data_IF_016015008149
#
_entry.id   IF_016015008149
#
_cell.length_a   1.000
_cell.length_b   1.000
_cell.length_c   1.000
_cell.angle_alpha   90.00
_cell.angle_beta   90.00
_cell.angle_gamma   90.00
#
_symmetry.space_group_name_H-M   'P 1'
#
loop_
_entity.id
_entity.type
_entity.pdbx_description
1 polymer ?
#
# COMPACT_ATOMS: atom_id res chain seq x y z
N UNK A 1 12.08 -4.59 -15.42
CA UNK A 1 11.05 -4.72 -14.32
C UNK A 1 10.84 -6.36 -14.32
N UNK A 2 10.96 -7.08 -14.79
CA UNK A 2 10.76 -8.63 -15.28
C UNK A 2 12.42 -8.79 -14.76
N UNK A 3 13.57 -8.17 -15.22
CA UNK A 3 14.72 -8.85 -14.52
C UNK A 3 14.74 -8.55 -13.26
N UNK A 4 13.96 -7.87 -12.43
CA UNK A 4 14.19 -7.38 -11.11
C UNK A 4 14.00 -8.24 -10.51
N UNK A 5 12.66 -9.14 -10.58
CA UNK A 5 11.82 -10.39 -10.18
C UNK A 5 12.89 -11.43 -10.28
N UNK A 6 13.17 -11.34 -11.18
CA UNK A 6 14.28 -12.67 -11.49
C UNK A 6 15.34 -13.02 -10.65
N UNK A 7 16.17 -11.84 -10.00
CA UNK A 7 16.92 -11.93 -9.06
C UNK A 7 16.90 -12.01 -7.70
N UNK A 8 15.43 -11.97 -7.62
CA UNK A 8 14.57 -12.49 -6.68
C UNK A 8 14.67 -13.74 -5.75
N UNK A 9 14.65 -13.93 -4.38
CA UNK A 9 14.16 -15.01 -4.04
C UNK A 9 12.70 -15.42 -3.88
N UNK A 10 11.77 -15.66 -4.84
CA UNK A 10 10.29 -15.83 -5.33
C UNK A 10 9.77 -17.27 -3.84
N UNK A 11 8.71 -16.90 -3.35
CA UNK A 11 7.64 -17.83 -2.31
C UNK A 11 5.97 -17.31 -2.42
N UNK A 12 5.45 -17.88 -2.06
CA UNK A 12 4.10 -17.94 -2.18
C UNK A 12 3.69 -18.13 -0.93
N UNK A 13 2.34 -17.24 -0.49
CA UNK A 13 1.86 -17.50 1.03
C UNK A 13 0.09 -17.86 0.37
N UNK A 14 -0.53 -18.64 1.66
CA UNK A 14 -2.00 -18.36 0.87
C UNK A 14 -2.88 -17.26 1.80
N UNK A 15 -3.31 -16.90 1.50
CA UNK A 15 -4.65 -16.02 1.86
C UNK A 15 -6.12 -16.49 1.14
N UNK A 16 -7.08 -16.71 2.60
CA UNK A 16 -8.22 -17.57 1.98
C UNK A 16 -8.21 -18.16 0.94
N UNK A 17 -7.39 -19.21 1.03
CA UNK A 17 -7.59 -20.56 0.39
C UNK A 17 -6.67 -19.73 -1.04
N UNK A 18 -6.27 -18.73 -1.29
CA UNK A 18 -6.01 -18.17 -2.80
C UNK A 18 -4.36 -18.14 -2.78
N UNK A 19 -3.40 -18.60 -3.63
CA UNK A 19 -2.07 -18.82 -3.76
C UNK A 19 -1.64 -16.75 -3.69
N UNK A 20 -0.83 -16.48 -2.87
CA UNK A 20 -0.06 -14.39 -3.32
C UNK A 20 1.56 -15.20 -3.42
N UNK A 21 1.79 -14.52 -4.59
CA UNK A 21 3.06 -14.76 -5.43
C UNK A 21 3.53 -13.88 -4.64
N UNK A 22 4.89 -13.75 -4.10
CA UNK A 22 5.76 -12.75 -3.32
C UNK A 22 7.54 -13.09 -3.43
N UNK A 23 8.25 -12.04 -3.45
CA UNK A 23 9.83 -11.73 -3.89
C UNK A 23 10.09 -10.94 -2.42
N UNK A 24 11.62 -11.57 -2.43
CA UNK A 24 12.42 -11.21 -1.32
C UNK A 24 13.96 -10.47 -1.86
N UNK A 25 14.39 -9.84 -1.85
CA UNK A 25 16.27 -9.54 -1.89
C UNK A 25 16.79 -8.40 -0.79
N UNK A 26 17.88 -9.41 -0.44
CA UNK A 26 18.51 -9.21 0.62
C UNK A 26 18.24 -10.13 1.53
N UNK A 27 19.56 -10.76 1.64
CA UNK A 27 19.60 -11.46 3.27
C UNK A 27 19.83 -11.04 4.82
N UNK A 28 20.41 -9.65 4.73
CA UNK A 28 20.50 -8.97 6.01
C UNK A 28 19.86 -7.79 6.10
N UNK A 29 19.99 -6.68 7.15
CA UNK A 29 19.06 -5.23 7.46
C UNK A 29 17.27 -5.55 7.48
N UNK A 30 17.38 -4.38 7.76
CA UNK A 30 15.40 -3.42 8.29
C UNK A 30 14.85 -4.00 7.29
N UNK A 31 13.51 -4.96 7.55
CA UNK A 31 13.03 -5.34 6.21
C UNK A 31 12.26 -4.25 5.82
N UNK A 32 11.87 -3.91 4.69
CA UNK A 32 10.76 -3.21 3.59
C UNK A 32 9.83 -3.73 3.01
N UNK A 33 8.37 -4.00 3.41
CA UNK A 33 7.45 -4.31 2.86
C UNK A 33 7.21 -3.48 1.95
N UNK A 34 6.88 -3.69 0.42
CA UNK A 34 6.37 -2.69 -0.49
C UNK A 34 5.05 -3.06 -1.28
N UNK A 35 3.91 -2.30 -0.98
CA UNK A 35 2.54 -2.63 -1.34
C UNK A 35 2.15 -1.75 -2.50
N UNK A 36 1.96 -2.42 -3.77
CA UNK A 36 1.09 -1.80 -5.01
C UNK A 36 -0.18 -1.61 -5.27
N UNK A 37 -0.25 -0.23 -5.81
CA UNK A 37 -1.93 -0.08 -5.93
C UNK A 37 -2.76 -0.80 -7.22
N UNK A 38 -3.88 -0.42 -6.94
CA UNK A 38 -4.93 -1.08 -7.60
C UNK A 38 -4.28 -1.93 -9.58
N UNK A 39 -4.80 -2.33 -9.92
CA UNK A 39 -3.96 -2.94 -11.37
C UNK A 39 -2.68 -3.01 -11.55
N UNK A 40 -1.78 -2.51 -10.51
CA UNK A 40 -0.32 -2.85 -10.84
C UNK A 40 0.13 -3.98 -10.07
N UNK A 41 1.21 -4.16 -9.73
CA UNK A 41 2.13 -5.47 -9.39
C UNK A 41 3.24 -4.86 -8.32
N UNK A 42 3.72 -6.09 -7.48
CA UNK A 42 5.14 -5.86 -6.84
C UNK A 42 6.15 -5.09 -7.54
N UNK A 43 6.34 -5.82 -8.94
CA UNK A 43 7.66 -5.13 -10.05
C UNK A 43 7.24 -3.25 -10.21
N UNK A 44 6.41 -2.91 -9.91
CA UNK A 44 6.23 -1.39 -9.69
C UNK A 44 7.24 -0.79 -8.93
N UNK A 45 7.60 -1.06 -7.88
CA UNK A 45 8.93 -0.57 -7.18
C UNK A 45 10.22 -0.53 -7.69
N UNK A 46 10.82 -1.28 -8.73
CA UNK A 46 11.67 -1.86 -8.82
C UNK A 46 12.78 -0.90 -8.77
N UNK A 47 12.73 0.89 -9.26
CA UNK A 47 13.18 2.04 -9.03
C UNK A 47 13.77 2.09 -7.33
N UNK A 48 12.40 2.53 -6.38
CA UNK A 48 12.72 2.14 -5.04
C UNK A 48 12.79 1.31 -4.02
N UNK A 49 12.79 -0.24 -4.80
CA UNK A 49 13.35 -1.25 -3.87
C UNK A 49 14.89 -1.46 -4.61
N UNK A 50 15.40 -1.27 -5.75
CA UNK A 50 17.20 -0.68 -5.70
C UNK A 50 17.53 -0.23 -5.01
N UNK A 51 16.71 1.29 -4.82
CA UNK A 51 17.59 1.83 -3.86
C UNK A 51 17.76 1.74 -2.24
N UNK A 52 16.62 1.19 -2.23
CA UNK A 52 16.41 0.47 -0.58
C UNK A 52 17.56 -0.78 -0.01
N UNK A 53 18.03 -1.46 -1.75
CA UNK A 53 18.54 -1.88 -1.38
C UNK A 53 20.19 -1.79 -1.12
N UNK A 54 20.51 -0.82 -2.05
CA UNK A 54 21.43 -0.10 -1.99
C UNK A 54 21.63 0.50 -0.51
N UNK A 55 21.51 0.74 0.02
CA UNK A 55 21.26 1.35 1.49
C UNK A 55 20.59 0.27 2.63
N UNK A 56 21.39 -0.60 2.70
CA UNK A 56 21.28 -2.00 3.66
C UNK A 56 20.15 -2.63 3.76
N UNK A 57 19.04 -2.37 3.02
CA UNK A 57 17.48 -2.68 3.81
C UNK A 57 17.42 -4.36 2.47
N UNK A 58 16.82 -5.61 3.58
CA UNK A 58 15.67 -6.55 2.51
C UNK A 58 14.58 -6.28 2.42
N UNK A 59 14.59 -5.73 0.97
CA UNK A 59 13.35 -5.83 0.45
C UNK A 59 12.81 -6.60 0.33
N UNK A 60 10.74 -6.77 0.15
CA UNK A 60 10.24 -7.80 0.11
C UNK A 60 8.47 -7.01 -0.84
N UNK A 61 8.53 -7.71 -1.66
CA UNK A 61 7.38 -7.13 -2.34
C UNK A 61 6.33 -8.25 -2.80
N UNK A 62 4.62 -8.26 -3.13
CA UNK A 62 4.50 -9.02 -2.98
C UNK A 62 3.21 -8.62 -4.30
N UNK A 63 2.36 -9.48 -5.35
CA UNK A 63 1.70 -9.09 -5.93
C UNK A 63 0.00 -9.13 -5.35
N UNK A 64 -0.78 -8.50 -5.07
CA UNK A 64 -1.90 -8.54 -4.42
C UNK A 64 -2.68 -9.89 -4.97
N UNK A 65 -3.76 -10.35 -3.66
CA UNK A 65 -5.05 -11.33 -4.74
C UNK A 65 -5.19 -10.64 -6.09
N UNK A 66 -5.49 -11.67 -7.39
CA UNK A 66 -6.37 -10.87 -8.26
C UNK A 66 -5.35 -9.90 -8.88
N UNK A 67 -3.83 -9.81 -8.69
CA UNK A 67 -3.07 -9.54 -9.41
C UNK A 67 -1.71 -10.02 -9.92
N UNK A 68 -1.41 -9.35 -11.13
CA UNK A 68 0.24 -10.25 -11.13
C UNK A 68 0.12 -11.34 -11.18
N UNK A 69 1.10 -12.24 -10.31
CA UNK A 69 1.54 -13.72 -10.66
C UNK A 69 0.85 -14.56 -9.54
N UNK A 70 0.09 -13.49 -8.67
CA UNK A 70 -1.23 -14.23 -7.65
C UNK A 70 -2.57 -14.60 -8.28
N UNK A 71 -3.07 -15.70 -7.53
CA UNK A 71 -4.25 -16.29 -8.31
C UNK A 71 -5.48 -15.17 -7.56
N UNK A 72 -6.58 -15.64 -8.43
CA UNK A 72 -7.88 -14.85 -8.42
C UNK A 72 -8.41 -13.99 -9.33
N UNK A 73 -9.63 -13.73 -9.32
CA UNK A 73 -9.94 -12.14 -10.13
C UNK A 73 -11.11 -11.31 -9.24
N UNK A 74 -11.06 -11.33 -8.57
CA UNK A 74 -11.38 -9.81 -7.51
C UNK A 74 -10.79 -10.07 -6.44
N UNK A 75 -10.82 -8.90 -5.79
CA UNK A 75 -10.04 -8.26 -4.94
C UNK A 75 -10.71 -6.94 -4.12
N UNK A 76 -10.24 -6.19 -2.89
CA UNK A 76 -10.52 -5.33 -2.30
C UNK A 76 -9.42 -4.91 -1.03
N UNK A 77 -9.25 -3.91 -0.88
CA UNK A 77 -8.49 -3.38 0.51
C UNK A 77 -8.22 -4.49 1.57
N UNK A 78 -9.01 -4.76 1.90
CA UNK A 78 -9.24 -5.37 3.09
C UNK A 78 -8.20 -6.89 2.54
N UNK A 79 -8.35 -7.28 1.68
CA UNK A 79 -7.33 -8.50 1.28
C UNK A 79 -6.15 -8.47 0.79
N UNK A 80 -5.92 -6.81 0.57
CA UNK A 80 -4.31 -6.65 0.47
C UNK A 80 -3.83 -6.75 1.39
N UNK A 81 -4.56 -5.85 2.33
CA UNK A 81 -4.08 -5.97 4.13
C UNK A 81 -3.97 -7.02 4.77
N UNK A 82 -4.80 -8.20 4.62
CA UNK A 82 -4.13 -9.70 4.44
C UNK A 82 -3.39 -10.40 4.22
N UNK A 83 -3.34 -9.91 2.68
CA UNK A 83 -1.78 -10.07 2.09
C UNK A 83 -0.67 -10.05 2.49
N UNK A 84 -0.78 -8.72 3.11
CA UNK A 84 0.80 -7.92 3.55
C UNK A 84 0.85 -8.41 4.80
N UNK A 85 -0.32 -8.60 5.77
CA UNK A 85 0.18 -9.49 6.94
C UNK A 85 0.87 -11.00 6.90
N UNK A 86 0.08 -11.73 6.09
CA UNK A 86 0.73 -13.17 5.93
C UNK A 86 1.71 -12.97 4.92
N UNK A 87 2.35 -12.15 4.41
CA UNK A 87 3.34 -11.74 3.68
C UNK A 87 4.66 -11.51 4.43
N UNK A 88 4.30 -10.49 5.62
CA UNK A 88 4.69 -10.19 6.61
C UNK A 88 5.59 -11.54 7.86
N UNK A 89 4.14 -11.98 8.08
CA UNK A 89 4.39 -13.26 8.76
C UNK A 89 5.48 -14.73 8.27
N UNK A 90 5.42 -14.56 6.83
CA UNK A 90 6.47 -15.37 6.01
C UNK A 90 7.39 -15.09 5.76
N UNK A 91 8.17 -13.59 6.18
CA UNK A 91 9.57 -13.53 6.09
C UNK A 91 10.16 -13.19 7.20
N UNK A 92 9.33 -13.22 8.21
CA UNK A 92 9.83 -12.32 9.58
C UNK A 92 9.67 -10.80 9.55
N UNK A 93 10.08 -9.81 10.36
CA UNK A 93 9.95 -9.16 10.97
C UNK A 93 10.21 -8.09 10.33
N UNK A 94 9.65 -6.97 9.90
CA UNK A 94 9.09 -5.93 8.71
C UNK A 94 9.77 -4.72 9.58
N UNK A 95 10.63 -3.94 9.20
CA UNK A 95 10.61 -2.64 10.01
C UNK A 95 10.28 -1.63 9.74
N UNK A 96 9.54 -1.41 8.19
CA UNK A 96 8.86 -0.91 7.45
C UNK A 96 7.94 -1.25 6.47
N UNK A 97 7.02 -0.39 6.47
CA UNK A 97 5.93 -0.43 5.13
C UNK A 97 5.97 1.05 4.11
N UNK A 98 5.35 0.28 3.05
CA UNK A 98 5.86 1.43 2.04
C UNK A 98 4.67 1.19 1.07
N UNK A 99 3.35 1.55 0.91
CA UNK A 99 2.21 1.56 0.32
C UNK A 99 1.73 2.69 -0.95
N UNK A 100 1.57 2.22 -2.27
CA UNK A 100 1.74 3.67 -2.89
C UNK A 100 -0.50 3.09 -3.28
N UNK A 101 -1.37 4.28 -3.42
CA UNK A 101 -2.26 4.59 -4.16
C UNK A 101 -3.06 3.47 -3.09
N UNK A 102 -3.82 2.77 -3.15
CA UNK A 102 -4.71 1.41 -2.46
C UNK A 102 -4.20 0.64 -1.64
N UNK A 103 -2.60 0.68 -2.41
CA UNK A 103 -1.29 -0.29 -1.46
C UNK A 103 -1.29 1.13 -0.20
N UNK A 104 -1.37 1.90 -0.36
CA UNK A 104 -1.15 3.16 0.99
C UNK A 104 -2.18 2.39 1.65
N UNK A 105 -3.70 2.53 1.12
CA UNK A 105 -4.53 2.39 2.66
C UNK A 105 -4.79 1.16 2.91
N UNK A 106 -4.09 -0.23 2.10
CA UNK A 106 -4.23 -1.08 2.66
C UNK A 106 -2.73 -1.30 3.26
N UNK A 107 -1.63 -0.99 3.39
CA UNK A 107 -0.72 -0.68 4.48
C UNK A 107 -0.71 0.08 6.05
N UNK A 108 -2.06 0.89 5.88
CA UNK A 108 -2.53 1.44 7.11
C UNK A 108 -3.44 0.59 7.75
N UNK A 109 -4.23 0.04 6.80
CA UNK A 109 -5.14 -1.00 7.21
C UNK A 109 -4.36 -2.16 7.99
N UNK A 110 -3.65 -2.80 7.43
CA UNK A 110 -2.74 -3.68 8.13
C UNK A 110 -2.29 -3.67 9.53
N UNK A 111 -2.03 -2.71 9.43
CA UNK A 111 -1.06 -1.74 10.54
C UNK A 111 -1.81 -1.53 11.72
N UNK A 112 -3.06 -1.80 11.44
CA UNK A 112 -4.68 -1.33 12.50
C UNK A 112 -4.90 -2.69 13.02
N UNK A 113 -4.65 -3.89 12.10
CA UNK A 113 -4.95 -5.11 11.91
C UNK A 113 -4.15 -5.95 12.56
N UNK A 114 -2.85 -5.31 12.97
CA UNK A 114 -1.61 -6.16 14.05
C UNK A 114 -0.41 -6.17 13.21
N UNK A 115 -0.56 -5.68 11.51
CA UNK A 115 0.88 -5.67 11.00
C UNK A 115 1.88 -5.10 12.09
N UNK A 116 3.25 -5.63 12.43
CA UNK A 116 4.08 -4.63 13.10
C UNK A 116 4.90 -4.69 12.18
N UNK A 117 5.18 -2.86 12.26
CA UNK A 117 6.10 -1.82 11.59
C UNK A 117 6.56 -0.86 12.61
N UNK A 118 7.86 -0.32 11.89
CA UNK A 118 8.59 0.76 13.24
C UNK A 118 8.44 1.80 12.79
N UNK A 119 8.02 2.21 11.19
CA UNK A 119 8.05 3.57 10.06
C UNK A 119 6.89 2.87 9.14
N UNK A 120 5.78 3.75 8.30
CA UNK A 120 5.40 3.73 7.36
C UNK A 120 5.47 4.69 6.22
N UNK A 121 5.10 4.61 5.28
CA UNK A 121 5.55 5.62 4.35
C UNK A 121 4.36 5.33 3.16
N UNK A 122 3.11 6.35 2.71
CA UNK A 122 2.39 6.30 1.99
C UNK A 122 2.42 7.09 0.93
N UNK A 123 2.58 6.99 -0.27
CA UNK A 123 3.05 7.36 -1.41
C UNK A 123 1.73 7.48 -2.18
N UNK A 124 0.67 8.91 -2.91
CA UNK A 124 -0.23 8.93 -3.48
C UNK A 124 -1.45 8.17 -2.77
N UNK A 125 -1.63 8.24 -0.70
CA UNK A 125 -3.01 6.45 -0.77
C UNK A 125 -4.07 7.42 -0.70
N UNK A 126 -4.95 6.76 -0.63
CA UNK A 126 -6.59 6.75 -0.31
C UNK A 126 -6.33 6.93 0.98
N UNK A 127 -7.17 7.96 1.19
CA UNK A 127 -8.14 7.87 2.78
C UNK A 127 -9.21 6.86 2.97
N UNK A 128 -10.14 6.90 1.78
CA UNK A 128 -11.39 6.09 1.89
C UNK A 128 -11.41 5.54 1.00
N UNK A 129 -11.80 4.40 0.41
CA UNK A 129 -11.87 3.48 -0.41
C UNK A 129 -13.92 3.77 -0.89
N UNK A 130 -14.53 4.29 -0.15
CA UNK A 130 -15.79 4.56 -0.22
C UNK A 130 -16.15 5.58 -0.77
N UNK A 131 -15.34 6.62 -0.41
CA UNK A 131 -15.57 7.92 -1.40
C UNK A 131 -15.16 7.76 -3.24
N UNK A 132 -13.96 6.79 -3.42
CA UNK A 132 -13.69 5.90 -4.70
C UNK A 132 -15.19 5.52 -5.18
N UNK A 133 -15.55 3.96 -4.52
CA UNK A 133 -16.67 3.60 -5.03
C UNK A 133 -18.26 4.13 -5.61
N UNK A 134 -17.63 5.69 -5.17
CA UNK A 134 -18.91 6.31 -5.43
C UNK A 134 -18.76 7.37 -6.46
N UNK A 135 -17.78 7.81 -6.53
CA UNK A 135 -16.99 8.62 -8.07
C UNK A 135 -16.92 7.90 -8.78
N UNK A 136 -16.69 6.43 -8.75
CA UNK A 136 -16.59 6.01 -10.18
C UNK A 136 -17.88 5.30 -10.45
N UNK A 137 -19.20 4.76 -9.67
CA UNK A 137 -20.60 4.78 -9.98
C UNK A 137 -20.80 5.79 -10.35
N UNK A 138 -20.37 7.23 -10.22
CA UNK A 138 -20.84 8.26 -11.01
C UNK A 138 -20.70 8.23 -12.03
N UNK A 139 -19.02 8.16 -12.48
CA UNK A 139 -18.88 8.09 -13.70
C UNK A 139 -19.35 7.30 -14.66
N UNK A 140 -19.51 6.31 -14.06
CA UNK A 140 -20.21 5.23 -14.77
C UNK A 140 -21.80 5.19 -14.74
N UNK A 141 -22.50 6.18 -14.55
CA UNK A 141 -23.73 6.14 -14.63
C UNK A 141 -24.47 5.41 -13.56
N UNK A 142 -23.71 4.81 -12.78
CA UNK A 142 -24.20 3.57 -12.03
C UNK A 142 -25.60 3.78 -10.78
N UNK A 143 -26.72 3.88 -11.20
CA UNK A 143 -27.67 4.06 -10.17
C UNK A 143 -28.01 3.31 -8.52
N UNK A 144 -27.85 4.68 -7.75
CA UNK A 144 -28.03 4.16 -6.27
C UNK A 144 -27.99 3.12 -5.82
N UNK A 145 -29.29 2.17 -6.18
CA UNK A 145 -30.06 1.17 -5.73
C UNK A 145 -28.86 0.11 -6.05
N UNK A 146 -28.40 0.09 -7.12
CA UNK A 146 -27.09 -1.34 -7.94
C UNK A 146 -26.33 -0.69 -6.93
N UNK A 147 -25.44 0.12 -6.95
CA UNK A 147 -24.26 0.76 -6.04
C UNK A 147 -24.53 -0.36 -4.18
N UNK A 148 -26.05 0.15 -3.94
CA UNK A 148 -26.18 -0.37 -2.56
C UNK A 148 -26.06 -2.29 -2.66
N UNK A 149 -26.27 -2.50 -3.57
CA UNK A 149 -26.82 -4.18 -3.44
C UNK A 149 -25.29 -4.52 -4.42
N UNK A 150 -24.21 -3.86 -4.90
CA UNK A 150 -23.37 -4.05 -5.26
C UNK A 150 -22.10 -4.35 -3.66
N UNK A 151 -22.21 -3.02 -3.19
CA UNK A 151 -21.72 -3.13 -1.81
C UNK A 151 -22.17 -4.32 -1.13
N UNK A 152 -22.75 -4.06 -1.00
CA UNK A 152 -23.47 -5.54 0.07
C UNK A 152 -22.67 -6.81 -0.30
N UNK A 153 -23.17 -6.75 -1.59
CA UNK A 153 -22.36 -8.59 -1.97
C UNK A 153 -21.15 -8.55 -1.71
N UNK A 154 -20.41 -7.45 -2.11
CA UNK A 154 -18.66 -7.22 -1.93
C UNK A 154 -18.80 -7.22 -0.66
N UNK A 155 -19.32 -6.53 0.53
CA UNK A 155 -18.62 -7.04 2.22
C UNK A 155 -19.30 -8.47 2.33
N UNK A 156 -20.48 -8.85 1.96
CA UNK A 156 -20.98 -10.39 2.43
C UNK A 156 -19.52 -11.35 1.83
N UNK A 157 -19.06 -11.04 0.36
CA UNK A 157 -18.21 -11.95 -0.26
C UNK A 157 -16.92 -11.87 0.21
N UNK A 158 -16.49 -11.05 0.20
CA UNK A 158 -14.87 -10.71 1.02
C UNK A 158 -14.82 -10.29 2.54
N UNK A 159 -15.89 -10.30 3.30
CA UNK A 159 -15.59 -10.40 4.62
C UNK A 159 -15.10 -9.10 4.93
N UNK A 160 -15.68 -7.74 4.89
CA UNK A 160 -15.50 -6.73 5.44
C UNK A 160 -16.50 -5.25 5.67
N UNK A 161 -16.32 -5.16 6.76
CA UNK A 161 -17.24 -3.62 6.86
C UNK A 161 -16.61 -2.23 5.89
N UNK A 162 -17.69 -1.85 5.35
CA UNK A 162 -17.43 -0.36 4.89
C UNK A 162 -17.04 0.31 5.20
N UNK A 163 -17.27 1.11 6.47
CA UNK A 163 -17.15 1.99 7.61
C UNK A 163 -15.60 1.52 7.91
N UNK A 164 -15.05 0.74 7.97
CA UNK A 164 -13.56 0.56 8.31
C UNK A 164 -12.59 0.96 7.32
N UNK A 165 -13.34 0.62 5.99
CA UNK A 165 -12.58 1.29 4.71
C UNK A 165 -12.53 3.19 4.62
N UNK A 166 -11.77 3.20 5.76
CA UNK A 166 -11.49 5.57 6.49
C UNK A 166 -10.69 5.41 7.02
N UNK A 167 -9.26 5.49 6.69
CA UNK A 167 -8.06 5.62 7.22
C UNK A 167 -8.02 6.87 8.43
N UNK A 168 -8.66 8.03 8.05
CA UNK A 168 -8.90 9.06 8.87
C UNK A 168 -9.31 8.32 10.17
N UNK A 169 -10.55 7.74 10.29
CA UNK A 169 -11.09 6.85 11.24
C UNK A 169 -10.30 6.38 12.51
N UNK A 170 -9.70 5.26 11.73
CA UNK A 170 -8.41 4.83 13.03
C UNK A 170 -7.30 5.00 13.56
N UNK A 171 -6.77 6.01 12.39
CA UNK A 171 -5.22 6.83 12.28
C UNK A 171 -4.80 7.31 13.59
N UNK A 172 -5.79 7.99 14.43
CA UNK A 172 -5.64 8.97 16.06
C UNK A 172 -5.42 7.32 16.75
N UNK A 173 -5.41 6.04 16.28
CA UNK A 173 -4.99 5.22 17.58
C UNK A 173 -3.54 5.09 17.03
N UNK A 174 -2.96 5.25 15.83
CA UNK A 174 -1.89 4.76 15.29
C UNK A 174 -0.73 5.29 16.19
N UNK A 175 0.66 4.48 16.27
CA UNK A 175 1.78 5.20 17.45
C UNK A 175 3.27 5.23 16.06
N UNK A 176 2.89 4.59 15.32
CA UNK A 176 4.27 4.17 14.17
C UNK A 176 4.33 5.97 13.15
N UNK A 177 5.23 6.29 13.45
CA UNK A 177 5.68 7.49 12.11
C UNK A 177 5.61 7.37 10.93
N UNK A 178 4.72 8.49 10.33
CA UNK A 178 4.46 7.98 9.07
C UNK A 178 5.07 9.44 7.82
N UNK A 179 5.48 9.10 7.08
CA UNK A 179 5.23 9.89 5.73
C UNK A 179 4.72 9.65 4.54
N UNK A 180 4.01 10.90 4.40
CA UNK A 180 3.02 10.63 3.45
C UNK A 180 3.31 11.50 2.63
N UNK A 181 3.73 11.14 1.03
CA UNK A 181 4.20 11.74 -0.25
C UNK A 181 2.85 11.66 -1.00
N UNK A 182 2.47 12.84 -1.52
CA UNK A 182 1.22 13.16 -2.48
C UNK A 182 1.98 14.57 -3.65
N UNK A 183 1.14 14.35 -4.80
CA UNK A 183 1.88 15.42 -5.54
C UNK A 183 0.16 15.97 -6.13
N UNK A 184 0.13 17.35 -5.97
CA UNK A 184 -0.88 18.37 -5.87
C UNK A 184 -1.84 17.80 -6.98
N UNK A 185 -0.92 17.43 -8.20
CA UNK A 185 -2.02 17.46 -9.83
C UNK A 185 -2.09 15.99 -9.80
N UNK A 186 -2.31 14.96 -8.67
CA UNK A 186 -2.73 13.86 -8.57
C UNK A 186 -4.35 13.71 -8.80
N UNK A 187 -4.28 13.18 -10.09
CA UNK A 187 -6.08 12.59 -11.00
C UNK A 187 -6.61 11.98 -10.20
N UNK A 188 -5.85 11.08 -10.38
CA UNK A 188 -6.80 9.36 -9.47
C UNK A 188 -7.03 9.48 -8.05
N UNK A 189 -5.80 10.20 -7.35
CA UNK A 189 -5.95 9.99 -6.00
C UNK A 189 -5.82 11.55 -5.40
N UNK A 190 -6.74 12.49 -4.83
CA UNK A 190 -6.70 13.80 -4.98
C UNK A 190 -6.01 13.97 -3.42
N UNK A 191 -5.01 14.93 -3.77
CA UNK A 191 -4.24 15.19 -2.42
C UNK A 191 -4.52 15.51 -1.56
N UNK A 192 -5.96 15.90 -1.18
CA UNK A 192 -6.42 15.96 -0.32
C UNK A 192 -6.74 14.32 1.30
N UNK A 193 -7.02 13.98 0.56
CA UNK A 193 -7.03 11.99 1.01
C UNK A 193 -5.54 12.26 1.47
N UNK A 194 -4.02 12.19 0.92
CA UNK A 194 -2.79 12.29 1.63
C UNK A 194 -3.23 13.36 2.87
N UNK A 195 -3.87 14.66 2.87
CA UNK A 195 -3.68 15.53 3.81
C UNK A 195 -4.25 15.23 5.16
N UNK A 196 -6.01 14.22 4.94
CA UNK A 196 -6.36 13.84 5.95
C UNK A 196 -6.18 12.96 6.62
N UNK A 197 -4.85 11.59 5.86
CA UNK A 197 -4.34 10.99 6.56
C UNK A 197 -3.60 11.52 7.75
N UNK A 198 -3.02 12.81 6.85
CA UNK A 198 -1.90 13.37 7.53
C UNK A 198 -2.12 14.09 9.15
N UNK A 199 -3.10 14.54 8.84
CA UNK A 199 -3.90 15.45 9.78
C UNK A 199 -4.71 14.22 11.19
N UNK A 200 -5.20 13.48 10.62
CA UNK A 200 -5.78 12.08 11.52
C UNK A 200 -4.78 11.16 12.44
N UNK A 201 -3.31 11.24 11.65
CA UNK A 201 -2.58 10.49 12.07
C UNK A 201 -1.51 11.18 13.07
N UNK A 202 -1.34 10.95 14.77
CA UNK A 202 -0.29 11.48 15.09
C UNK A 202 0.96 11.09 14.61
N UNK A 203 1.61 12.69 14.85
CA UNK A 203 2.89 12.94 14.27
C UNK A 203 3.53 12.66 12.54
N UNK A 204 2.29 12.45 11.79
CA UNK A 204 2.82 12.05 10.45
C UNK A 204 3.63 13.14 9.97
N UNK A 205 4.07 12.99 8.76
CA UNK A 205 4.92 14.28 8.19
C UNK A 205 3.78 14.02 6.44
N UNK A 206 3.46 15.34 6.28
CA UNK A 206 3.45 15.35 4.85
C UNK A 206 3.90 16.23 3.83
N UNK A 207 4.63 15.26 2.41
CA UNK A 207 5.52 15.94 1.63
C UNK A 207 4.67 16.05 0.26
N UNK A 208 4.24 17.31 0.20
CA UNK A 208 4.24 17.75 -1.29
C UNK A 208 5.07 17.63 -2.59
N UNK A 209 4.50 17.15 -3.69
CA UNK A 209 5.21 17.32 -4.68
C UNK A 209 4.19 17.64 -5.99
N UNK A 210 4.85 18.13 -6.83
CA UNK A 210 4.30 19.07 -7.76
C UNK A 210 4.46 18.53 -9.45
N UNK A 211 3.69 18.18 -10.74
CA UNK A 211 4.10 17.56 -11.93
C UNK A 211 4.39 16.13 -11.92
N UNK A 212 4.21 15.43 -10.92
CA UNK A 212 4.91 14.01 -10.94
C UNK A 212 3.65 13.18 -11.16
N UNK A 213 1.97 13.58 -10.60
CA UNK A 213 0.89 13.03 -10.78
C UNK A 213 0.99 11.46 -9.29
N UNK A 214 0.20 10.69 -10.52
CA UNK A 214 -0.54 9.51 -9.49
C UNK A 214 0.71 8.28 -9.85
N UNK A 215 1.49 8.38 -11.17
CA UNK A 215 1.54 7.09 -12.00
C UNK A 215 3.25 7.54 -11.23
N UNK A 216 3.62 8.77 -11.54
CA UNK A 216 5.27 9.06 -11.95
C UNK A 216 5.81 9.25 -10.31
N UNK A 217 5.59 9.06 -9.46
CA UNK A 217 5.78 9.84 -7.98
C UNK A 217 6.49 8.44 -7.32
N UNK A 218 6.01 7.35 -8.16
CA UNK A 218 6.43 6.16 -7.37
C UNK A 218 8.00 5.86 -8.00
N UNK A 219 8.36 6.50 -9.17
CA UNK A 219 9.56 6.05 -9.67
C UNK A 219 10.46 7.10 -9.91
N UNK A 220 9.86 8.55 -8.88
CA UNK A 220 10.58 9.95 -8.86
C UNK A 220 11.97 9.53 -8.47
N UNK A 221 13.21 10.06 -8.32
CA UNK A 221 14.38 9.96 -7.53
C UNK A 221 13.94 10.89 -6.42
N UNK A 222 13.41 11.60 -6.59
CA UNK A 222 13.33 13.15 -5.34
C UNK A 222 12.75 12.21 -4.25
N UNK A 223 11.40 11.65 -4.91
CA UNK A 223 10.84 10.92 -3.87
C UNK A 223 11.04 9.56 -3.47
N UNK A 224 11.72 8.90 -4.23
CA UNK A 224 13.01 7.88 -3.74
C UNK A 224 13.66 7.85 -2.54
N UNK A 225 14.51 9.39 -3.01
CA UNK A 225 15.47 9.79 -1.30
C UNK A 225 14.96 10.42 -0.45
N UNK A 226 13.58 10.85 -0.41
CA UNK A 226 12.35 11.17 0.92
C UNK A 226 12.56 9.87 1.71
N UNK A 227 12.08 9.28 0.88
CA UNK A 227 11.48 7.51 1.26
C UNK A 227 12.48 6.50 2.02
N UNK A 228 13.95 6.97 1.30
CA UNK A 228 14.94 6.27 1.74
C UNK A 228 15.99 6.83 3.02
N UNK A 229 15.79 8.17 2.94
CA UNK A 229 15.80 9.01 4.39
C UNK A 229 15.36 8.59 5.50
N UNK A 230 13.88 8.55 5.45
CA UNK A 230 12.59 8.75 6.07
C UNK A 230 13.04 7.14 6.89
N UNK A 231 13.61 6.00 6.39
CA UNK A 231 13.73 4.49 6.62
C UNK A 231 15.17 4.45 6.98
N UNK A 232 15.46 5.70 6.89
CA UNK A 232 17.66 5.41 7.71
C UNK A 232 16.99 4.96 9.32
N UNK A 233 17.49 4.23 9.67
CA UNK A 233 17.75 3.59 10.86
C UNK A 233 18.65 4.72 11.83
N UNK A 234 17.62 5.32 12.84
CA UNK A 234 18.00 6.01 13.99
C UNK A 234 19.40 5.79 14.39
N UNK A 235 20.60 6.24 14.48
CA UNK A 235 21.17 5.67 15.61
C UNK A 235 21.35 5.60 16.80
N UNK A 236 21.13 4.57 17.35
CA UNK A 236 21.01 4.14 18.81
C UNK A 236 22.27 5.03 19.31
#
# INVERSE_FOLDING_TARGET
MAAWLRDARRFNVTVGGRRVAAWTWGERGPGVLLMHGWGSRGARFVDLGGALLANGHRVVTFDAPGHGASRGRLSSGPEFARAAIAVAAAVGPVSAVVGHSLGGFAAALAMDQGLVARRAVLIAPSANVNSYSAQFATLLGVAAPVMTSMRERLARRLDFAWDEMDVPAFAPAMRVPLLVIHDREDREVRWNDGAAITEAWPGAELVTTSGLGHHRIVSDSGVIRQVVSFLRPTAQ
#
